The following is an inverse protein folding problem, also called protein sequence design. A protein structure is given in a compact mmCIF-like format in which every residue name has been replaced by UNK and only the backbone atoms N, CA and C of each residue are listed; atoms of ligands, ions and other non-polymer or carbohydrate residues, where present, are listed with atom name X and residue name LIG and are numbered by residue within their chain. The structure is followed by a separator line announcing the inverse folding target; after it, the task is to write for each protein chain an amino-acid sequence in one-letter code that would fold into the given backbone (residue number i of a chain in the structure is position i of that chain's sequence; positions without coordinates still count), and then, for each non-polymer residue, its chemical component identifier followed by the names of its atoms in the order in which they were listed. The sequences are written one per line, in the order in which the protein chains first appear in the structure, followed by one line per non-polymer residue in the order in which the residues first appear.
data_IF_411597230993
#
_entry.id   IF_411597230993
#
_cell.length_a   1.000
_cell.length_b   1.000
_cell.length_c   1.000
_cell.angle_alpha   90.00
_cell.angle_beta   90.00
_cell.angle_gamma   90.00
#
_symmetry.space_group_name_H-M   'P 1'
#
loop_
_entity.id
_entity.type
_entity.pdbx_description
1 polymer ?
#
# COMPACT_ATOMS: atom_id res chain seq x y z
N UNK A 1 -22.05 4.43 4.04
CA UNK A 1 -20.55 5.20 4.07
C UNK A 1 -20.13 4.49 2.80
N UNK A 2 -19.71 5.43 1.63
CA UNK A 2 -19.33 5.13 0.50
C UNK A 2 -17.70 4.93 0.36
N UNK A 3 -17.34 3.87 -0.31
CA UNK A 3 -16.38 3.89 -0.74
C UNK A 3 -15.08 3.88 -0.91
N UNK A 4 -15.45 5.63 -1.67
CA UNK A 4 -14.24 6.45 -1.23
C UNK A 4 -14.20 6.70 0.20
N UNK A 5 -15.28 7.45 0.91
CA UNK A 5 -15.27 7.76 2.22
C UNK A 5 -14.74 6.52 3.40
N UNK A 6 -14.85 5.19 3.05
CA UNK A 6 -14.27 3.92 3.81
C UNK A 6 -12.94 4.00 2.86
N UNK A 7 -12.37 4.32 1.87
CA UNK A 7 -10.80 3.73 1.51
C UNK A 7 -10.41 5.47 2.05
N UNK A 8 -10.55 6.52 1.92
CA UNK A 8 -10.23 7.56 2.85
C UNK A 8 -9.58 7.69 4.36
N UNK A 9 -10.51 6.93 5.16
CA UNK A 9 -10.88 6.30 6.60
C UNK A 9 -9.03 5.27 6.67
N UNK A 10 -9.77 4.30 5.77
CA UNK A 10 -8.48 3.53 6.22
C UNK A 10 -7.16 4.16 5.69
N UNK A 11 -7.11 4.65 5.15
CA UNK A 11 -5.36 5.58 5.03
C UNK A 11 -5.35 6.25 5.54
N UNK A 12 -5.77 7.22 6.37
CA UNK A 12 -5.71 7.89 7.70
C UNK A 12 -5.57 7.53 8.87
N UNK A 13 -6.29 6.02 8.96
CA UNK A 13 -6.01 5.43 10.28
C UNK A 13 -4.64 4.52 9.91
N UNK A 14 -4.11 4.21 8.68
CA UNK A 14 -3.16 3.23 8.90
C UNK A 14 -3.40 2.03 8.97
N UNK A 15 -4.10 1.34 8.38
CA UNK A 15 -5.11 0.09 8.98
C UNK A 15 -4.12 -1.01 7.96
N UNK A 16 -2.94 -1.60 8.73
CA UNK A 16 -2.63 -2.78 7.57
C UNK A 16 -3.65 -3.67 7.48
N UNK A 17 -3.06 -4.56 6.45
CA UNK A 17 -4.32 -5.49 5.39
C UNK A 17 -5.72 -5.07 5.30
N UNK A 18 -6.02 -3.91 5.58
CA UNK A 18 -7.10 -3.19 4.44
C UNK A 18 -7.35 -2.93 3.59
N UNK A 19 -8.12 -2.36 2.06
CA UNK A 19 -8.55 -2.64 1.39
C UNK A 19 -7.65 -1.38 0.56
N UNK A 20 -6.90 -0.67 0.90
CA UNK A 20 -6.17 0.62 0.82
C UNK A 20 -5.00 0.07 1.00
N UNK A 21 -4.22 -0.18 2.30
CA UNK A 21 -3.47 -0.82 2.71
C UNK A 21 -2.69 -1.59 1.36
N UNK A 22 -3.03 -2.97 0.78
CA UNK A 22 -3.05 -3.60 -0.05
C UNK A 22 -3.12 -2.74 -1.23
N UNK A 23 -3.77 -2.08 -1.90
CA UNK A 23 -3.88 -1.92 -2.90
C UNK A 23 -2.70 -0.63 -2.95
N UNK A 24 -2.00 -0.09 -2.33
CA UNK A 24 -1.02 0.60 -2.38
C UNK A 24 0.27 0.20 -2.30
N UNK A 25 0.38 -0.76 -1.53
CA UNK A 25 1.44 -1.96 -1.43
C UNK A 25 1.31 -2.75 -3.29
N UNK A 26 0.28 -2.34 -3.83
CA UNK A 26 0.40 -3.41 -4.98
C UNK A 26 1.04 -2.28 -5.93
N UNK A 27 0.10 -1.40 -5.73
CA UNK A 27 0.49 -0.01 -6.88
C UNK A 27 1.90 0.17 -6.61
N UNK A 28 2.49 0.84 -5.88
CA UNK A 28 3.80 0.90 -5.67
C UNK A 28 4.90 -0.58 -5.99
N UNK A 29 4.59 -1.68 -5.69
CA UNK A 29 5.47 -2.80 -6.21
C UNK A 29 5.43 -2.80 -7.83
N UNK A 30 4.12 -2.68 -8.40
CA UNK A 30 3.92 -2.59 -10.12
C UNK A 30 4.46 -1.20 -10.45
N UNK A 31 4.39 -0.11 -10.22
CA UNK A 31 4.67 1.13 -10.75
C UNK A 31 6.17 1.06 -10.51
N UNK A 32 6.93 0.76 -9.21
CA UNK A 32 8.49 0.69 -9.73
C UNK A 32 9.45 -0.23 -10.14
N UNK A 33 8.41 -1.26 -10.11
CA UNK A 33 8.76 -2.45 -10.99
C UNK A 33 9.30 -2.42 -12.81
N UNK A 34 8.00 -1.72 -12.86
CA UNK A 34 8.29 -1.15 -14.19
C UNK A 34 9.25 -0.33 -14.49
N UNK A 35 9.34 0.95 -13.75
CA UNK A 35 10.76 1.65 -12.95
C UNK A 35 12.28 0.89 -13.09
N UNK A 36 11.81 -0.47 -13.22
CA UNK A 36 13.39 -1.05 -12.70
C UNK A 36 13.69 -1.46 -11.96
N UNK A 37 13.38 -1.18 -10.49
CA UNK A 37 13.05 -1.43 -9.24
C UNK A 37 13.66 -2.57 -8.78
N UNK A 38 14.49 -3.32 -8.13
CA UNK A 38 14.24 -5.02 -8.00
C UNK A 38 13.77 -5.30 -6.49
N UNK A 39 13.03 -4.65 -5.76
CA UNK A 39 12.20 -5.23 -4.08
C UNK A 39 11.28 -6.04 -4.72
N UNK A 40 11.71 -6.68 -4.29
CA UNK A 40 10.13 -8.05 -4.15
C UNK A 40 8.95 -7.19 -3.64
N UNK A 41 7.88 -7.52 -3.43
CA UNK A 41 6.63 -7.39 -2.29
C UNK A 41 6.79 -7.35 -1.44
N UNK A 42 7.32 -8.59 -0.44
CA UNK A 42 7.73 -8.37 0.77
C UNK A 42 7.88 -7.15 1.26
N UNK A 43 9.28 -7.01 0.32
CA UNK A 43 9.87 -5.64 0.85
C UNK A 43 9.21 -4.06 0.52
N UNK A 44 8.63 -4.65 -0.48
CA UNK A 44 7.95 -3.13 -0.23
C UNK A 44 7.04 -3.23 0.59
N UNK A 45 6.16 -3.94 0.68
CA UNK A 45 5.42 -4.28 1.92
C UNK A 45 5.88 -3.64 3.05
N UNK A 46 6.77 -3.85 3.43
CA UNK A 46 7.91 -3.83 4.57
C UNK A 46 7.91 -2.36 5.01
N UNK A 47 8.44 -1.91 3.67
CA UNK A 47 8.70 -0.17 3.75
C UNK A 47 7.50 0.59 4.07
N UNK A 48 6.12 -0.20 4.02
CA UNK A 48 4.31 0.98 4.25
C UNK A 48 4.35 0.50 6.21
N UNK A 49 5.00 -0.81 6.47
CA UNK A 49 4.58 -1.81 7.56
C UNK A 49 5.26 -1.16 8.80
N UNK A 50 6.53 -0.54 8.63
CA UNK A 50 7.73 -0.12 9.16
C UNK A 50 8.11 1.42 9.28
N UNK A 51 7.00 2.11 8.97
CA UNK A 51 7.03 3.56 9.30
C UNK A 51 6.40 3.53 10.58
N UNK A 52 7.30 3.93 11.27
CA UNK A 52 6.58 4.24 12.65
C UNK A 52 6.12 5.83 12.76
#
# INVERSE_FOLDING_TARGET
MDLKTQLINEKDLRINGCLYHNTQINFAYNSNRIEGNRLTEDQTRYIFETVV
#
